data_IF_503331096485
#
_entry.id   IF_503331096485
#
_cell.length_a   1.000
_cell.length_b   1.000
_cell.length_c   1.000
_cell.angle_alpha   90.00
_cell.angle_beta   90.00
_cell.angle_gamma   90.00
#
_symmetry.space_group_name_H-M   'P 1'
#
loop_
_entity.id
_entity.type
_entity.pdbx_description
1 polymer ?
#
# COMPACT_ATOMS: atom_id res chain seq x y z
N UNK A 1 -26.92 6.12 2.16
CA UNK A 1 -25.48 6.19 1.89
C UNK A 1 -25.21 6.33 0.73
N UNK A 2 -25.00 8.05 0.23
CA UNK A 2 -24.50 8.85 -0.70
C UNK A 2 -23.51 8.32 -1.66
N UNK A 3 -23.79 8.19 -3.20
CA UNK A 3 -22.52 8.32 -3.67
C UNK A 3 -21.27 8.44 -3.62
N UNK A 4 -21.12 9.87 -2.78
CA UNK A 4 -20.08 10.11 -2.23
C UNK A 4 -19.49 9.42 -1.29
N UNK A 5 -20.30 8.47 -0.03
CA UNK A 5 -19.12 8.55 0.60
C UNK A 5 -18.28 7.11 0.20
N UNK A 6 -18.80 6.30 -1.04
CA UNK A 6 -18.07 5.12 -1.61
C UNK A 6 -16.72 5.91 -2.18
N UNK A 7 -16.71 7.01 -2.25
CA UNK A 7 -15.48 7.30 -2.76
C UNK A 7 -14.18 7.59 -1.85
N UNK A 8 -14.27 8.08 -0.78
CA UNK A 8 -13.88 8.47 -0.03
C UNK A 8 -13.04 7.15 0.83
N UNK A 9 -13.95 6.23 0.92
CA UNK A 9 -12.61 4.74 1.89
C UNK A 9 -12.24 4.50 1.33
N UNK A 10 -12.17 4.60 -0.44
CA UNK A 10 -11.49 3.88 -1.44
C UNK A 10 -9.91 4.48 -1.60
N UNK A 11 -10.04 5.84 -1.24
CA UNK A 11 -8.67 6.64 -1.11
C UNK A 11 -8.11 6.69 0.01
N UNK A 12 -8.89 6.47 1.23
CA UNK A 12 -8.30 6.12 2.64
C UNK A 12 -7.67 4.47 2.68
N UNK A 13 -7.86 4.01 1.99
CA UNK A 13 -7.21 2.21 2.20
C UNK A 13 -5.78 3.07 1.13
N UNK A 14 -5.84 3.10 0.07
CA UNK A 14 -4.75 3.01 -0.62
C UNK A 14 -4.00 3.68 0.02
N UNK A 15 -3.78 5.39 0.49
CA UNK A 15 -2.92 6.03 1.01
C UNK A 15 -2.16 5.75 2.58
N UNK A 16 -3.44 4.47 3.21
CA UNK A 16 -3.24 3.66 4.55
C UNK A 16 -1.83 3.08 3.82
N UNK A 17 -1.96 1.62 2.61
CA UNK A 17 -0.88 0.90 2.05
C UNK A 17 0.17 1.67 1.64
N UNK A 18 0.13 2.54 1.25
CA UNK A 18 1.45 3.20 0.29
C UNK A 18 2.14 3.75 1.41
N UNK A 19 1.62 4.15 2.52
CA UNK A 19 2.39 4.71 4.06
C UNK A 19 2.92 3.39 4.25
N UNK A 20 2.44 2.32 4.58
CA UNK A 20 2.65 1.12 4.97
C UNK A 20 4.32 0.40 4.52
N UNK A 21 4.10 0.75 3.35
CA UNK A 21 4.97 0.07 2.02
C UNK A 21 6.32 0.83 2.47
N UNK A 22 6.29 1.98 2.27
CA UNK A 22 7.32 3.07 2.21
C UNK A 22 8.07 3.16 3.48
N UNK A 23 7.28 2.86 4.68
CA UNK A 23 8.14 2.80 5.98
C UNK A 23 8.20 1.59 6.50
N UNK A 24 8.57 0.40 5.62
CA UNK A 24 8.89 -0.51 5.89
C UNK A 24 10.65 -0.74 4.70
N UNK A 25 10.15 0.15 3.39
CA UNK A 25 11.54 0.23 2.67
C UNK A 25 12.13 1.33 3.45
N UNK A 26 11.96 2.41 3.76
CA UNK A 26 12.73 3.05 4.67
C UNK A 26 13.31 2.21 5.68
N UNK A 27 12.90 1.54 6.25
CA UNK A 27 13.41 0.55 7.40
C UNK A 27 14.85 -0.33 6.75
N UNK A 28 14.54 -0.49 5.68
CA UNK A 28 15.46 -1.70 5.10
C UNK A 28 15.33 -2.81 4.35
N UNK A 29 14.07 -3.01 4.46
CA UNK A 29 13.11 -4.41 4.45
C UNK A 29 13.24 -4.73 2.73
N UNK A 30 13.41 -5.29 2.31
CA UNK A 30 13.43 -5.61 0.51
C UNK A 30 11.62 -6.25 0.72
N UNK A 31 12.00 -5.95 -0.80
CA UNK A 31 10.63 -5.63 -1.62
C UNK A 31 9.46 -7.54 -1.17
N UNK A 32 10.37 -7.96 -1.15
CA UNK A 32 9.48 -9.69 -0.63
C UNK A 32 9.23 -9.48 0.36
N UNK A 33 9.66 -9.03 1.26
CA UNK A 33 9.68 -8.83 2.84
C UNK A 33 8.30 -8.14 2.79
N UNK A 34 8.27 -6.71 2.29
CA UNK A 34 7.60 -6.05 2.49
C UNK A 34 5.49 -6.83 1.58
N UNK A 35 5.74 -7.26 0.65
CA UNK A 35 5.26 -8.13 -0.13
C UNK A 35 4.04 -9.12 0.72
N UNK A 36 4.79 -9.55 1.62
CA UNK A 36 4.38 -10.61 2.61
C UNK A 36 3.65 -9.80 3.97
N UNK A 37 4.38 -9.08 4.61
CA UNK A 37 3.66 -7.83 5.52
C UNK A 37 2.56 -7.48 4.76
N UNK A 38 2.48 -7.03 3.83
CA UNK A 38 1.75 -5.95 3.07
C UNK A 38 0.13 -7.13 2.45
N UNK A 39 0.92 -8.39 2.63
CA UNK A 39 -0.07 -9.23 1.63
C UNK A 39 -0.18 -8.87 0.33
N UNK A 40 0.75 -8.24 0.03
CA UNK A 40 0.38 -7.84 -2.04
C UNK A 40 1.47 -8.50 -2.59
N UNK A 41 1.13 -8.52 -4.01
CA UNK A 41 2.21 -9.20 -4.53
C UNK A 41 3.73 -8.19 -4.78
N UNK A 42 5.03 -8.82 -5.16
CA UNK A 42 5.91 -7.87 -5.34
C UNK A 42 5.74 -7.43 -5.77
N UNK A 43 4.99 -7.30 -7.19
CA UNK A 43 4.81 -6.87 -8.44
C UNK A 43 4.13 -5.27 -7.99
N UNK A 44 2.82 -5.40 -7.06
CA UNK A 44 2.07 -3.88 -6.95
C UNK A 44 3.03 -3.34 -5.50
N UNK A 45 4.12 -3.97 -4.79
CA UNK A 45 5.32 -3.46 -4.39
C UNK A 45 6.15 -2.47 -5.05
N UNK A 46 6.74 -3.05 -6.08
CA UNK A 46 7.32 -2.39 -7.25
C UNK A 46 6.50 -1.05 -7.82
N UNK A 47 5.00 -1.27 -8.32
CA UNK A 47 4.69 -0.20 -9.10
C UNK A 47 4.07 0.87 -7.62
N UNK A 48 4.66 0.66 -6.37
CA UNK A 48 4.38 1.69 -5.53
C UNK A 48 5.56 2.50 -5.33
N UNK A 49 7.25 2.19 -5.25
CA UNK A 49 8.11 2.14 -5.39
C UNK A 49 8.50 2.94 -6.47
N UNK A 50 8.45 2.38 -7.90
CA UNK A 50 8.38 2.97 -9.25
C UNK A 50 7.52 3.84 -10.01
#
# INVERSE_FOLDING_TARGET
MTLLERDREKIEEGIKFTKKVFKLLNAGESIESIAKICDISVDMVKEIIE
#
